data_IF_299327446582
#
_entry.id   IF_299327446582
#
_cell.length_a   1.000
_cell.length_b   1.000
_cell.length_c   1.000
_cell.angle_alpha   90.00
_cell.angle_beta   90.00
_cell.angle_gamma   90.00
#
_symmetry.space_group_name_H-M   'P 1'
#
loop_
_entity.id
_entity.type
_entity.pdbx_description
1 polymer ?
#
# COMPACT_ATOMS: atom_id res chain seq x y z
N UNK A 1 -13.88 15.49 18.12
CA UNK A 1 -13.59 14.57 17.75
C UNK A 1 -12.66 13.96 17.59
N UNK A 2 -11.92 12.78 18.09
CA UNK A 2 -10.92 12.44 17.99
C UNK A 2 -10.03 12.35 16.44
N UNK A 3 -9.16 12.75 16.08
CA UNK A 3 -8.23 12.43 14.60
C UNK A 3 -8.26 11.41 13.78
N UNK A 4 -8.27 11.12 13.07
CA UNK A 4 -8.26 9.67 12.13
C UNK A 4 -6.37 9.85 12.06
N UNK A 5 -6.34 8.21 11.89
CA UNK A 5 -4.38 8.23 11.60
C UNK A 5 -4.50 8.58 10.39
N UNK A 6 -4.99 8.61 9.48
CA UNK A 6 -4.68 9.47 7.68
C UNK A 6 -5.04 10.74 8.18
N UNK A 7 -5.96 11.89 8.79
CA UNK A 7 -5.74 12.82 9.09
C UNK A 7 -4.11 13.32 9.92
N UNK A 8 -3.93 12.28 10.62
CA UNK A 8 -2.62 12.98 11.43
C UNK A 8 -1.71 12.45 10.30
N UNK A 9 -1.22 11.24 9.52
CA UNK A 9 -0.42 11.59 8.25
C UNK A 9 -0.26 12.94 7.96
N UNK A 10 -1.55 13.18 7.44
CA UNK A 10 -1.63 14.50 6.60
C UNK A 10 -1.20 15.34 7.31
N UNK A 11 -1.64 15.58 8.60
CA UNK A 11 -1.27 16.74 9.23
C UNK A 11 0.67 16.46 9.31
N UNK A 12 0.71 15.22 9.76
CA UNK A 12 2.69 15.39 9.92
C UNK A 12 3.15 15.52 8.58
N UNK A 13 2.66 14.79 7.42
CA UNK A 13 3.25 15.41 6.08
C UNK A 13 3.36 16.66 5.30
N UNK A 14 1.78 17.17 6.17
CA UNK A 14 1.82 19.47 5.72
C UNK A 14 3.06 19.70 7.01
N UNK A 15 3.68 19.19 7.23
CA UNK A 15 4.82 19.53 8.56
C UNK A 15 6.21 19.48 7.37
N UNK A 16 6.35 18.49 6.78
CA UNK A 16 7.45 18.52 6.10
C UNK A 16 8.04 19.52 5.35
N UNK A 17 8.99 19.96 5.64
CA UNK A 17 9.85 21.25 5.13
C UNK A 17 9.40 22.47 5.89
N UNK A 18 8.95 22.27 6.98
CA UNK A 18 8.27 23.77 7.72
C UNK A 18 9.34 23.71 9.33
N UNK A 19 9.18 24.27 9.64
CA UNK A 19 9.82 24.93 11.19
C UNK A 19 8.70 24.62 11.68
N UNK A 20 8.33 23.60 13.22
CA UNK A 20 7.60 23.60 13.86
C UNK A 20 7.75 24.56 14.63
N UNK A 21 6.13 25.00 15.15
CA UNK A 21 6.18 26.04 16.27
C UNK A 21 6.22 25.55 17.52
N UNK A 22 6.72 25.81 18.36
CA UNK A 22 6.26 25.47 20.25
C UNK A 22 5.33 27.00 20.78
N UNK A 23 4.20 26.87 20.54
CA UNK A 23 3.43 28.22 21.59
C UNK A 23 3.33 28.17 22.88
N UNK A 24 4.10 27.19 23.20
CA UNK A 24 4.48 27.86 24.98
C UNK A 24 6.05 28.53 25.36
N UNK A 25 6.54 27.80 24.19
CA UNK A 25 8.50 28.89 24.08
C UNK A 25 8.46 28.96 22.87
N UNK A 26 8.79 29.87 22.15
CA UNK A 26 9.31 30.22 20.85
C UNK A 26 10.94 30.19 20.79
N UNK A 27 11.62 29.68 22.25
CA UNK A 27 12.68 28.83 21.52
C UNK A 27 13.28 27.62 21.67
N UNK A 28 11.64 26.60 21.73
CA UNK A 28 12.08 25.62 21.30
C UNK A 28 11.66 25.51 19.94
N UNK A 29 11.09 26.13 18.92
CA UNK A 29 10.79 26.42 17.28
C UNK A 29 11.83 25.24 16.74
N UNK A 30 11.55 24.67 15.96
CA UNK A 30 12.18 23.57 14.88
C UNK A 30 12.97 22.51 15.83
N UNK A 31 12.68 22.39 17.12
CA UNK A 31 13.24 21.83 18.03
C UNK A 31 12.26 20.36 18.26
N UNK A 32 13.31 19.27 18.09
CA UNK A 32 12.55 17.75 17.88
C UNK A 32 11.35 17.63 18.86
N UNK A 33 11.14 18.15 20.03
CA UNK A 33 9.91 18.17 21.18
C UNK A 33 8.54 19.47 20.89
N UNK A 34 9.30 20.36 19.86
CA UNK A 34 7.63 21.22 19.28
C UNK A 34 6.88 20.15 18.19
N UNK A 35 7.98 19.33 17.45
CA UNK A 35 7.01 18.10 16.85
C UNK A 35 5.85 17.33 17.56
N UNK A 36 6.28 17.11 18.58
CA UNK A 36 5.51 16.39 19.81
C UNK A 36 4.20 17.11 20.04
N UNK A 37 4.69 17.97 20.61
CA UNK A 37 3.64 19.74 21.32
C UNK A 37 2.83 19.10 19.78
N UNK A 38 3.14 19.72 18.98
CA UNK A 38 2.38 20.24 17.57
C UNK A 38 1.09 18.87 16.84
N UNK A 39 1.59 18.10 17.13
CA UNK A 39 1.16 16.58 17.13
C UNK A 39 -0.08 16.50 18.48
N UNK A 40 0.16 16.54 19.55
CA UNK A 40 -0.41 16.70 20.75
C UNK A 40 -1.82 17.62 20.53
N UNK A 41 -1.29 19.02 20.36
CA UNK A 41 -2.41 19.68 19.62
C UNK A 41 -3.29 19.48 18.93
N UNK A 42 -2.86 19.15 17.88
CA UNK A 42 -3.27 18.65 16.97
C UNK A 42 -4.22 17.03 16.99
N UNK A 43 -3.82 16.34 18.09
CA UNK A 43 -4.86 15.04 18.15
C UNK A 43 -5.87 15.70 19.56
N UNK A 44 -5.50 16.62 20.22
CA UNK A 44 -6.70 17.18 20.92
C UNK A 44 -5.94 16.17 22.48
N UNK A 45 -4.66 16.02 22.68
CA UNK A 45 -4.58 15.91 23.52
C UNK A 45 -4.47 16.78 24.72
N UNK A 46 -4.59 16.17 26.39
CA UNK A 46 -4.42 16.86 27.15
C UNK A 46 -2.99 17.40 27.50
N UNK A 47 -2.61 18.97 27.68
CA UNK A 47 -1.33 19.22 28.30
C UNK A 47 -0.53 19.27 27.12
N UNK A 48 -0.72 19.51 25.94
CA UNK A 48 0.61 18.87 24.78
C UNK A 48 1.98 19.49 25.22
N UNK A 49 2.19 20.69 26.09
CA UNK A 49 3.50 21.30 26.15
C UNK A 49 4.15 20.92 27.52
N UNK A 50 3.42 20.11 28.23
CA UNK A 50 4.09 19.56 29.45
C UNK A 50 5.72 19.02 29.65
N UNK A 51 6.29 18.51 28.65
CA UNK A 51 7.69 18.31 28.26
C UNK A 51 8.36 19.76 27.77
N UNK A 52 8.94 20.18 28.95
CA UNK A 52 10.13 21.32 29.55
C UNK A 52 11.47 21.37 28.50
N UNK A 53 11.30 20.94 27.34
CA UNK A 53 12.55 20.98 26.35
C UNK A 53 13.47 19.49 26.14
N UNK A 54 13.75 18.97 26.82
CA UNK A 54 14.35 18.10 26.36
C UNK A 54 13.47 16.59 25.94
N UNK A 55 14.02 16.01 25.01
CA UNK A 55 13.87 14.65 24.11
C UNK A 55 13.38 13.45 25.19
N UNK A 56 14.66 13.43 26.18
CA UNK A 56 14.76 12.17 27.20
C UNK A 56 13.69 12.36 28.19
N UNK A 57 13.21 13.40 28.90
CA UNK A 57 12.16 13.48 30.11
C UNK A 57 10.43 13.07 29.21
N UNK A 58 10.77 12.98 28.04
CA UNK A 58 9.26 12.80 27.11
C UNK A 58 8.60 11.35 28.36
N UNK A 59 9.17 10.48 27.91
CA UNK A 59 8.65 9.22 28.79
C UNK A 59 7.95 9.60 30.03
N UNK A 60 9.03 10.08 31.14
CA UNK A 60 8.98 10.56 31.85
C UNK A 60 7.64 11.20 32.66
N UNK A 61 7.61 12.66 31.92
CA UNK A 61 6.07 13.20 31.87
C UNK A 61 5.12 13.04 31.57
N UNK A 62 5.16 12.25 29.90
CA UNK A 62 4.17 11.93 29.20
C UNK A 62 3.11 10.71 29.48
N UNK A 63 4.12 9.66 30.27
CA UNK A 63 3.35 8.26 30.58
C UNK A 63 2.94 8.90 32.39
N UNK A 64 3.10 9.73 33.29
CA UNK A 64 3.04 10.07 34.75
C UNK A 64 1.57 10.71 34.45
N UNK A 65 1.38 11.77 32.94
CA UNK A 65 0.38 12.65 33.36
C UNK A 65 -0.56 12.02 32.39
N UNK A 66 -0.54 10.18 31.96
CA UNK A 66 -1.50 9.49 31.07
C UNK A 66 -1.57 10.27 29.45
N UNK A 67 -0.60 10.90 28.97
CA UNK A 67 -0.82 11.33 27.46
C UNK A 67 -0.24 10.61 27.03
N UNK A 68 0.46 9.52 27.39
CA UNK A 68 1.51 8.49 26.36
C UNK A 68 1.19 7.03 27.00
N UNK A 69 0.96 6.25 26.69
CA UNK A 69 1.17 4.90 27.56
C UNK A 69 2.82 4.09 26.82
N UNK A 70 3.18 3.40 27.99
CA UNK A 70 4.36 2.76 27.42
C UNK A 70 4.46 1.36 26.61
N UNK A 71 5.13 1.32 25.45
CA UNK A 71 4.98 0.10 23.94
C UNK A 71 4.53 0.67 22.91
N UNK A 72 4.56 0.00 22.06
CA UNK A 72 4.10 0.25 20.77
C UNK A 72 2.90 0.30 20.51
N UNK A 73 2.09 1.49 19.61
CA UNK A 73 0.67 1.66 18.99
C UNK A 73 1.17 1.73 17.31
N UNK A 74 -0.19 2.09 16.92
CA UNK A 74 -0.30 2.36 15.57
C UNK A 74 0.56 3.99 15.55
N UNK A 75 0.28 5.11 16.52
CA UNK A 75 0.89 6.47 16.59
C UNK A 75 1.89 6.30 18.20
N UNK A 76 3.01 6.68 17.07
CA UNK A 76 3.87 6.56 18.49
C UNK A 76 4.91 7.21 18.46
N UNK A 77 5.36 7.66 20.04
CA UNK A 77 6.84 8.41 20.11
C UNK A 77 7.53 7.76 20.28
N UNK A 78 8.78 8.11 19.79
CA UNK A 78 9.91 7.13 19.75
C UNK A 78 11.21 8.25 20.06
N UNK A 79 11.64 7.32 21.40
CA UNK A 79 12.74 8.69 21.90
C UNK A 79 13.98 7.79 22.25
N UNK A 80 15.17 8.39 21.75
CA UNK A 80 16.75 8.07 22.19
C UNK A 80 16.87 8.86 22.80
N UNK A 81 17.40 8.67 24.43
CA UNK A 81 17.48 9.25 25.39
C UNK A 81 18.70 9.85 25.18
N UNK A 82 19.96 9.16 24.39
CA UNK A 82 21.37 8.98 24.42
C UNK A 82 21.86 9.96 23.53
N UNK A 83 20.64 9.98 22.30
CA UNK A 83 20.92 10.95 21.37
C UNK A 83 20.78 12.45 21.12
N UNK A 84 20.94 12.97 20.22
CA UNK A 84 21.22 14.93 20.32
C UNK A 84 22.40 15.60 21.17
N UNK A 85 23.44 14.30 21.75
CA UNK A 85 24.82 15.63 22.48
C UNK A 85 24.15 15.04 24.25
N UNK A 86 22.87 13.92 24.38
CA UNK A 86 22.64 13.94 25.19
C UNK A 86 21.73 14.32 26.53
N UNK A 87 20.90 15.39 25.55
CA UNK A 87 19.34 16.06 25.37
C UNK A 87 18.23 14.64 25.63
N UNK A 88 18.72 14.18 24.54
CA UNK A 88 17.98 12.95 23.75
C UNK A 88 17.35 13.36 22.27
N UNK A 89 16.66 12.39 21.63
CA UNK A 89 16.30 12.77 20.42
C UNK A 89 14.67 12.34 20.09
N UNK A 90 13.73 12.67 19.62
CA UNK A 90 12.77 12.07 19.18
C UNK A 90 11.69 12.05 17.93
N UNK A 91 11.06 11.12 17.51
CA UNK A 91 10.21 10.94 16.46
C UNK A 91 8.92 11.01 16.76
N UNK A 92 8.11 10.59 15.86
CA UNK A 92 6.90 10.84 15.68
C UNK A 92 6.93 9.26 14.46
N UNK A 93 6.54 8.18 15.20
CA UNK A 93 5.99 7.04 14.19
C UNK A 93 4.74 6.15 14.27
N UNK A 94 4.62 6.37 12.83
CA UNK A 94 3.27 5.46 12.06
C UNK A 94 3.71 4.28 11.67
N UNK A 95 3.99 3.02 12.09
CA UNK A 95 3.98 1.57 10.94
C UNK A 95 5.50 2.37 10.17
N UNK A 96 6.00 2.01 9.27
CA UNK A 96 7.22 2.41 9.02
C UNK A 96 7.95 3.73 9.03
N UNK A 97 7.17 4.47 8.77
CA UNK A 97 7.08 6.17 8.64
C UNK A 97 7.56 6.86 10.06
N UNK A 98 8.67 7.74 9.78
CA UNK A 98 8.73 8.31 10.80
C UNK A 98 9.19 10.32 10.42
N UNK A 99 8.35 10.84 11.28
CA UNK A 99 8.79 12.24 11.43
C UNK A 99 9.90 12.58 12.73
N UNK A 100 10.61 13.80 12.06
CA UNK A 100 11.23 14.09 13.21
C UNK A 100 11.95 15.60 13.06
N UNK A 101 11.65 16.71 14.03
CA UNK A 101 12.43 18.11 13.37
C UNK A 101 13.92 17.90 14.38
N UNK A 102 15.01 18.63 14.47
CA UNK A 102 16.18 18.64 14.95
C UNK A 102 16.56 20.02 15.32
N UNK A 103 17.44 20.13 16.19
CA UNK A 103 17.75 20.67 16.89
C UNK A 103 18.22 22.16 16.81
N UNK A 104 17.96 22.74 15.88
CA UNK A 104 18.55 23.76 15.41
C UNK A 104 17.83 24.55 14.00
N UNK A 105 16.37 24.44 14.60
CA UNK A 105 15.26 25.42 13.87
C UNK A 105 15.10 24.71 12.33
N UNK A 106 15.52 23.66 11.92
CA UNK A 106 15.89 22.84 11.03
C UNK A 106 14.01 22.51 10.74
N UNK A 107 13.99 22.16 9.28
CA UNK A 107 12.14 21.76 8.98
C UNK A 107 12.54 20.30 9.17
N UNK A 108 10.64 19.74 9.66
CA UNK A 108 10.58 18.48 9.98
C UNK A 108 11.21 17.47 8.19
N UNK A 109 11.47 16.34 8.67
CA UNK A 109 12.03 15.22 7.89
C UNK A 109 11.49 14.09 8.02
N UNK A 110 10.86 13.92 7.18
CA UNK A 110 10.45 12.57 6.82
C UNK A 110 11.52 11.14 6.57
N UNK A 111 11.45 10.05 6.90
CA UNK A 111 11.65 8.78 7.24
C UNK A 111 13.38 8.61 6.89
N UNK A 112 14.08 9.92 7.64
CA UNK A 112 15.63 10.10 8.02
C UNK A 112 16.05 8.97 9.35
N UNK A 113 17.48 8.76 9.15
CA UNK A 113 17.83 7.44 9.79
C UNK A 113 17.78 8.06 11.36
N UNK A 114 17.11 6.31 12.11
CA UNK A 114 16.68 6.72 13.31
C UNK A 114 18.54 6.09 14.30
N UNK A 115 18.48 7.01 15.42
CA UNK A 115 19.73 6.49 16.31
C UNK A 115 19.53 5.16 17.25
N UNK A 116 19.55 4.37 18.15
CA UNK A 116 19.29 3.78 19.24
C UNK A 116 18.41 4.37 20.05
N UNK A 117 16.63 3.64 19.65
CA UNK A 117 15.59 3.84 20.62
C UNK A 117 15.54 3.19 21.88
N UNK A 118 15.44 4.21 22.89
CA UNK A 118 15.44 4.10 24.26
C UNK A 118 13.84 3.60 25.19
N UNK A 119 13.03 4.11 24.33
CA UNK A 119 11.81 3.89 24.54
C UNK A 119 10.69 4.18 23.52
N UNK A 120 9.51 3.38 23.70
CA UNK A 120 8.63 3.83 22.93
C UNK A 120 7.48 3.59 23.14
N UNK A 121 6.72 5.27 23.10
CA UNK A 121 5.36 5.59 23.20
C UNK A 121 4.03 5.20 22.59
N UNK A 122 3.08 4.59 23.22
CA UNK A 122 1.46 4.62 22.44
C UNK A 122 1.24 5.86 22.50
N UNK A 123 0.41 6.61 21.79
CA UNK A 123 -0.45 7.93 21.74
C UNK A 123 -1.96 7.58 21.29
N UNK A 124 -2.44 6.43 20.85
CA UNK A 124 -3.40 5.47 20.09
C UNK A 124 -5.06 5.87 21.16
N UNK A 125 -4.88 6.37 21.90
CA UNK A 125 -5.89 7.25 22.98
C UNK A 125 -6.22 8.58 22.29
N UNK A 126 -5.69 8.99 21.56
CA UNK A 126 -5.76 10.41 21.01
C UNK A 126 -5.86 9.99 19.53
N UNK A 127 -6.76 9.00 19.19
CA UNK A 127 -6.90 8.96 17.26
C UNK A 127 -7.99 8.18 17.06
N UNK A 128 -9.09 8.51 16.32
CA UNK A 128 -10.36 7.79 16.15
C UNK A 128 -10.04 6.67 15.03
N UNK A 129 -10.36 5.16 15.35
CA UNK A 129 -10.23 4.34 14.42
C UNK A 129 -10.72 4.30 13.36
N UNK A 130 -11.76 5.14 12.60
CA UNK A 130 -12.30 5.26 11.51
C UNK A 130 -11.18 6.27 10.26
N UNK A 131 -10.54 5.06 9.47
CA UNK A 131 -10.30 5.25 8.16
C UNK A 131 -8.67 5.67 8.12
N UNK A 132 -8.00 4.65 8.65
CA UNK A 132 -6.76 4.21 8.22
C UNK A 132 -6.29 2.78 7.96
N UNK A 133 -5.71 1.88 7.15
CA UNK A 133 -5.88 0.64 7.42
C UNK A 133 -4.38 0.12 8.69
N UNK A 134 -5.11 -0.58 9.47
CA UNK A 134 -4.12 -1.14 10.43
C UNK A 134 -3.59 -2.21 10.20
N UNK A 135 -2.21 -2.15 10.77
CA UNK A 135 -1.23 -3.93 10.35
C UNK A 135 -2.28 -4.27 11.66
N UNK A 136 -2.88 -5.35 10.98
CA UNK A 136 -4.08 -6.25 11.95
C UNK A 136 -5.57 -5.83 11.73
N UNK A 137 -5.96 -4.61 10.85
CA UNK A 137 -7.37 -4.63 10.80
C UNK A 137 -7.97 -5.56 9.88
N UNK A 138 -9.43 -5.76 9.85
CA UNK A 138 -10.20 -6.45 9.43
C UNK A 138 -10.35 -6.35 7.88
N UNK A 139 -9.87 -6.78 6.80
CA UNK A 139 -9.91 -6.84 5.42
C UNK A 139 -11.05 -6.86 4.99
N UNK A 140 -11.99 -5.83 4.43
CA UNK A 140 -13.96 -5.93 4.31
C UNK A 140 -13.68 -5.26 3.06
N UNK A 141 -12.78 -5.17 1.99
CA UNK A 141 -12.71 -5.29 0.56
C UNK A 141 -12.02 -5.44 -0.20
N UNK A 142 -11.57 -6.29 -1.11
CA UNK A 142 -11.59 -7.00 -2.17
C UNK A 142 -10.15 -5.79 -2.86
N UNK A 143 -9.22 -6.39 -3.01
CA UNK A 143 -7.90 -5.78 -3.30
C UNK A 143 -7.61 -5.97 -4.87
N UNK A 144 -6.34 -4.90 -5.22
CA UNK A 144 -6.21 -5.23 -6.51
C UNK A 144 -5.35 -6.25 -6.84
N UNK A 145 -4.74 -7.40 -5.74
CA UNK A 145 -4.37 -8.31 -5.82
C UNK A 145 -5.34 -9.60 -6.08
N UNK A 146 -6.34 -9.19 -5.00
CA UNK A 146 -7.70 -10.36 -5.37
C UNK A 146 -8.31 -10.35 -6.51
N UNK A 147 -8.50 -8.97 -7.18
CA UNK A 147 -9.21 -9.00 -8.36
C UNK A 147 -8.11 -9.57 -9.24
N UNK A 148 -7.02 -9.21 -9.38
CA UNK A 148 -5.84 -10.23 -10.40
C UNK A 148 -6.29 -11.54 -10.18
N UNK A 149 -6.30 -12.01 -9.27
CA UNK A 149 -6.41 -13.94 -8.59
C UNK A 149 -7.70 -13.85 -9.26
N UNK A 150 -8.84 -13.48 -8.72
CA UNK A 150 -10.26 -13.97 -9.68
C UNK A 150 -9.86 -13.65 -11.35
N UNK A 151 -9.47 -12.77 -11.76
CA UNK A 151 -9.43 -12.45 -13.35
C UNK A 151 -8.19 -13.48 -13.84
N UNK A 152 -7.27 -13.78 -13.16
CA UNK A 152 -6.82 -15.07 -13.48
C UNK A 152 -7.32 -16.48 -13.80
N UNK A 153 -8.35 -16.69 -12.93
CA UNK A 153 -8.80 -18.12 -13.32
C UNK A 153 -10.28 -17.92 -13.93
N UNK A 154 -10.69 -16.76 -13.41
CA UNK A 154 -12.23 -16.47 -14.49
C UNK A 154 -11.66 -15.99 -15.97
N UNK A 155 -12.71 -16.17 -16.87
CA UNK A 155 -12.60 -15.92 -18.61
C UNK A 155 -13.26 -15.08 -18.86
N UNK A 156 -13.10 -14.05 -19.19
CA UNK A 156 -13.85 -12.73 -19.81
C UNK A 156 -14.65 -12.99 -21.01
N UNK A 157 -15.66 -13.26 -21.25
CA UNK A 157 -16.65 -13.93 -22.13
C UNK A 157 -17.76 -12.58 -22.73
N UNK A 158 -17.02 -11.66 -23.71
CA UNK A 158 -18.01 -10.59 -24.05
C UNK A 158 -19.44 -10.85 -24.70
N UNK A 159 -19.51 -11.89 -25.20
CA UNK A 159 -20.84 -12.12 -25.69
C UNK A 159 -22.10 -13.01 -24.62
N UNK A 160 -22.74 -12.88 -24.50
CA UNK A 160 -23.55 -13.68 -23.30
C UNK A 160 -23.81 -15.20 -24.12
N UNK A 161 -24.49 -16.41 -23.08
CA UNK A 161 -24.24 -17.57 -23.10
C UNK A 161 -24.93 -18.22 -22.55
N UNK A 162 -25.27 -19.76 -22.88
CA UNK A 162 -25.94 -20.45 -22.06
C UNK A 162 -25.65 -21.72 -21.77
N UNK A 163 -25.17 -22.23 -20.65
CA UNK A 163 -24.68 -23.24 -20.11
C UNK A 163 -25.14 -24.13 -19.85
N UNK A 164 -26.93 -23.85 -20.58
CA UNK A 164 -27.96 -25.03 -20.02
C UNK A 164 -27.98 -25.27 -18.45
N UNK A 165 -27.76 -24.55 -17.47
CA UNK A 165 -27.86 -24.83 -15.78
C UNK A 165 -29.34 -23.29 -15.40
N UNK A 166 -29.82 -22.92 -16.45
CA UNK A 166 -30.87 -22.17 -15.96
C UNK A 166 -30.14 -20.92 -16.08
N UNK A 167 -29.09 -20.40 -16.10
CA UNK A 167 -28.77 -18.99 -16.49
C UNK A 167 -27.96 -18.43 -17.92
N UNK A 168 -28.24 -17.30 -17.96
CA UNK A 168 -27.47 -16.30 -19.19
C UNK A 168 -26.48 -15.59 -18.50
N UNK A 169 -25.69 -16.66 -19.02
CA UNK A 169 -23.62 -15.93 -18.45
C UNK A 169 -23.01 -14.93 -19.44
N UNK A 170 -22.39 -13.75 -19.20
CA UNK A 170 -21.67 -12.95 -19.64
C UNK A 170 -20.17 -12.36 -18.93
N UNK A 171 -19.28 -11.61 -19.23
CA UNK A 171 -18.30 -10.88 -18.69
C UNK A 171 -17.61 -12.01 -18.02
N UNK A 172 -17.30 -11.77 -16.84
CA UNK A 172 -16.16 -12.25 -15.61
C UNK A 172 -16.96 -13.39 -15.43
N UNK A 173 -17.68 -13.77 -15.91
CA UNK A 173 -19.27 -14.93 -15.16
C UNK A 173 -19.83 -14.40 -14.22
N UNK A 174 -20.99 -13.06 -14.62
CA UNK A 174 -21.94 -12.77 -14.84
C UNK A 174 -22.98 -13.09 -14.90
N UNK A 175 -23.97 -14.13 -14.20
CA UNK A 175 -25.12 -14.92 -14.33
C UNK A 175 -26.55 -14.43 -13.67
N UNK A 176 -27.30 -13.91 -14.77
CA UNK A 176 -28.80 -14.16 -14.64
C UNK A 176 -29.68 -15.80 -14.93
N UNK A 177 -30.71 -15.27 -14.22
CA UNK A 177 -31.43 -16.66 -14.18
C UNK A 177 -32.70 -16.41 -15.54
N UNK A 178 -32.35 -17.19 -16.17
CA UNK A 178 -33.04 -16.96 -17.83
C UNK A 178 -34.48 -17.43 -17.75
N UNK A 179 -34.86 -15.80 -18.32
CA UNK A 179 -36.23 -15.40 -18.28
C UNK A 179 -36.87 -14.54 -17.42
N UNK A 180 -35.56 -14.09 -16.48
CA UNK A 180 -36.11 -13.47 -15.38
C UNK A 180 -34.85 -12.03 -15.89
N UNK A 181 -33.93 -11.39 -17.62
CA UNK A 181 -32.50 -11.29 -17.48
C UNK A 181 -33.02 -10.70 -18.85
N UNK A 182 -32.67 -9.61 -19.08
CA UNK A 182 -32.71 -9.12 -20.37
C UNK A 182 -31.61 -9.88 -21.60
N UNK A 183 -30.52 -10.25 -20.70
CA UNK A 183 -29.30 -11.02 -21.31
C UNK A 183 -29.83 -12.19 -22.51
N UNK A 184 -29.61 -12.20 -23.62
CA UNK A 184 -29.77 -12.61 -24.99
C UNK A 184 -28.51 -13.78 -25.00
N UNK A 185 -28.65 -15.12 -24.90
CA UNK A 185 -27.23 -15.73 -25.47
C UNK A 185 -27.15 -15.90 -27.02
N UNK A 186 -25.83 -15.36 -27.30
CA UNK A 186 -25.26 -15.32 -28.92
C UNK A 186 -25.59 -14.03 -29.81
N UNK A 187 -26.32 -13.33 -28.43
CA UNK A 187 -26.72 -12.07 -29.30
C UNK A 187 -26.46 -10.51 -28.20
N UNK A 188 -26.25 -10.36 -26.76
CA UNK A 188 -26.21 -9.87 -25.71
C UNK A 188 -24.56 -9.70 -25.86
N UNK A 189 -23.95 -8.37 -26.40
CA UNK A 189 -22.44 -8.06 -26.32
C UNK A 189 -21.75 -7.05 -25.19
N UNK A 190 -20.64 -6.69 -24.67
CA UNK A 190 -20.34 -6.27 -23.95
C UNK A 190 -18.98 -5.60 -24.29
N UNK A 191 -18.87 -4.44 -24.40
CA UNK A 191 -17.06 -3.79 -23.85
C UNK A 191 -16.57 -4.45 -22.86
N UNK A 192 -15.04 -4.45 -22.78
CA UNK A 192 -14.46 -4.88 -21.76
C UNK A 192 -14.45 -3.74 -20.81
N UNK A 193 -14.90 -2.56 -20.92
CA UNK A 193 -15.34 -1.86 -19.89
C UNK A 193 -16.35 -2.37 -19.33
N UNK A 194 -17.62 -2.77 -20.15
CA UNK A 194 -18.95 -3.17 -19.16
C UNK A 194 -18.61 -4.25 -18.36
N UNK A 195 -17.93 -5.22 -19.01
CA UNK A 195 -18.01 -6.30 -18.22
C UNK A 195 -16.54 -6.47 -16.88
N UNK A 196 -15.81 -5.39 -17.15
CA UNK A 196 -15.37 -4.52 -15.53
C UNK A 196 -16.18 -4.08 -14.61
N UNK A 197 -16.99 -3.38 -14.93
CA UNK A 197 -17.77 -2.50 -14.16
C UNK A 197 -19.11 -3.11 -13.79
N UNK A 198 -19.32 -4.06 -14.34
CA UNK A 198 -20.44 -5.45 -13.88
C UNK A 198 -20.04 -5.87 -12.77
N UNK A 199 -18.55 -6.42 -13.16
CA UNK A 199 -17.59 -7.50 -12.04
C UNK A 199 -17.53 -6.70 -10.82
N UNK A 200 -17.19 -5.45 -10.62
CA UNK A 200 -17.42 -4.58 -9.34
C UNK A 200 -18.45 -4.79 -8.68
N UNK A 201 -20.05 -4.65 -9.44
CA UNK A 201 -21.02 -4.52 -9.09
C UNK A 201 -20.90 -5.92 -8.37
N UNK A 202 -21.06 -7.30 -8.94
CA UNK A 202 -21.00 -8.43 -8.18
C UNK A 202 -20.73 -8.79 -7.20
N UNK A 203 -19.24 -8.25 -7.12
CA UNK A 203 -18.27 -8.51 -6.02
C UNK A 203 -18.49 -7.98 -4.88
N UNK A 204 -19.35 -7.12 -4.91
CA UNK A 204 -19.88 -6.74 -3.33
C UNK A 204 -21.14 -7.72 -3.00
N UNK A 205 -21.62 -9.08 -3.97
CA UNK A 205 -22.11 -9.66 -2.92
C UNK A 205 -21.68 -10.66 -1.88
N UNK A 206 -20.29 -11.21 -2.68
CA UNK A 206 -19.20 -12.37 -2.24
C UNK A 206 -18.21 -11.47 -1.33
N UNK A 207 -18.00 -9.88 -1.26
CA UNK A 207 -17.39 -9.70 -0.18
C UNK A 207 -17.95 -9.73 0.93
N UNK A 208 -19.46 -9.20 0.85
CA UNK A 208 -20.61 -9.10 1.76
C UNK A 208 -20.59 -10.52 2.63
N UNK A 209 -20.54 -11.72 1.69
CA UNK A 209 -20.37 -13.33 2.03
C UNK A 209 -19.41 -13.39 3.01
N UNK A 210 -18.31 -12.97 2.76
CA UNK A 210 -17.01 -12.99 3.52
C UNK A 210 -17.46 -12.04 5.34
N UNK A 211 -17.97 -11.20 4.79
CA UNK A 211 -17.58 -10.31 6.11
C UNK A 211 -18.84 -10.57 6.95
N UNK A 212 -20.14 -10.98 6.60
CA UNK A 212 -20.76 -11.35 7.46
C UNK A 212 -20.55 -12.64 8.12
N UNK A 213 -20.32 -13.65 7.62
CA UNK A 213 -20.11 -15.21 7.44
C UNK A 213 -18.91 -15.09 8.77
N UNK A 214 -17.78 -14.82 8.78
CA UNK A 214 -16.76 -14.85 9.91
C UNK A 214 -16.70 -14.15 10.73
N UNK A 215 -16.53 -14.07 11.84
CA UNK A 215 -16.73 -13.35 13.41
C UNK A 215 -14.99 -13.02 13.09
N UNK A 216 -14.19 -13.47 12.91
CA UNK A 216 -12.65 -12.94 13.34
C UNK A 216 -12.40 -12.24 12.19
N UNK A 217 -11.37 -11.71 11.86
CA UNK A 217 -10.65 -10.88 11.04
C UNK A 217 -9.51 -11.36 10.50
N UNK A 218 -9.81 -11.36 8.84
CA UNK A 218 -8.45 -11.50 8.30
C UNK A 218 -7.57 -10.54 7.71
N UNK A 219 -6.20 -10.72 7.57
CA UNK A 219 -5.53 -9.60 6.63
C UNK A 219 -5.92 -9.31 5.60
N UNK A 220 -5.26 -8.92 4.95
CA UNK A 220 -6.09 -8.24 3.17
C UNK A 220 -5.66 -9.40 1.95
N UNK A 221 -4.29 -10.49 2.42
CA UNK A 221 -4.42 -11.18 1.21
C UNK A 221 -5.32 -12.51 1.57
N UNK A 222 -6.04 -12.61 3.07
CA UNK A 222 -6.34 -13.64 3.61
C UNK A 222 -7.45 -13.42 3.03
N UNK A 223 -8.28 -12.36 3.02
CA UNK A 223 -9.32 -11.76 2.83
C UNK A 223 -9.72 -11.95 1.19
N UNK A 224 -8.67 -11.44 0.68
CA UNK A 224 -9.07 -11.44 -0.97
C UNK A 224 -8.72 -12.74 -1.41
N UNK A 225 -8.29 -14.11 -0.96
CA UNK A 225 -8.11 -15.66 -1.11
C UNK A 225 -9.86 -15.81 -0.58
N UNK A 226 -10.20 -15.56 0.36
CA UNK A 226 -11.72 -15.90 1.03
C UNK A 226 -13.00 -15.13 -0.37
N UNK A 227 -12.52 -14.15 -0.78
CA UNK A 227 -13.33 -13.54 -1.82
C UNK A 227 -12.86 -14.03 -3.14
N UNK A 228 -12.15 -14.48 -3.32
CA UNK A 228 -11.75 -15.49 -4.58
C UNK A 228 -12.48 -16.56 -4.70
N UNK A 229 -12.32 -17.92 -3.69
CA UNK A 229 -13.13 -18.90 -3.43
C UNK A 229 -14.31 -18.80 -3.51
N UNK A 230 -15.11 -17.89 -2.45
CA UNK A 230 -16.68 -17.34 -2.82
C UNK A 230 -17.05 -16.96 -4.06
N UNK A 231 -16.05 -16.37 -4.70
CA UNK A 231 -16.47 -15.99 -6.00
C UNK A 231 -16.96 -17.68 -7.25
N UNK A 232 -15.49 -18.54 -6.48
CA UNK A 232 -16.21 -19.91 -7.51
C UNK A 232 -17.36 -20.33 -7.09
N UNK A 233 -17.26 -20.90 -5.72
CA UNK A 233 -18.42 -21.40 -4.96
C UNK A 233 -19.44 -21.35 -4.44
N UNK A 234 -19.71 -19.98 -4.93
CA UNK A 234 -20.90 -19.44 -4.21
C UNK A 234 -21.09 -18.52 -3.07
N UNK A 235 -21.95 -17.69 -3.25
CA UNK A 235 -22.16 -17.21 -1.51
C UNK A 235 -22.80 -17.97 -0.37
N UNK A 236 -23.49 -19.06 -0.77
CA UNK A 236 -23.99 -20.18 -0.01
C UNK A 236 -22.89 -21.37 0.43
N UNK A 237 -21.40 -21.37 -0.29
CA UNK A 237 -20.52 -22.03 0.13
C UNK A 237 -20.32 -22.35 2.10
N UNK A 238 -19.80 -21.64 2.67
CA UNK A 238 -19.64 -21.84 3.75
C UNK A 238 -20.91 -22.03 5.15
N UNK A 239 -21.95 -21.29 4.41
CA UNK A 239 -23.27 -22.02 5.72
C UNK A 239 -23.53 -23.44 5.13
N UNK A 240 -23.84 -23.63 3.66
CA UNK A 240 -23.47 -25.13 3.15
C UNK A 240 -22.99 -26.67 4.10
N UNK A 241 -21.95 -26.09 4.23
CA UNK A 241 -20.39 -27.30 4.21
C UNK A 241 -20.49 -26.79 5.92
N UNK A 242 -21.10 -25.89 6.39
CA UNK A 242 -20.95 -25.80 8.08
C UNK A 242 -19.78 -25.18 8.72
N UNK A 243 -18.79 -23.99 7.91
CA UNK A 243 -17.25 -24.12 8.66
C UNK A 243 -17.99 -23.18 9.89
N UNK A 244 -16.75 -23.44 10.38
CA UNK A 244 -16.42 -22.60 11.80
C UNK A 244 -16.33 -20.95 11.31
N UNK A 245 -17.03 -20.39 11.74
CA UNK A 245 -17.15 -18.58 11.69
C UNK A 245 -15.59 -17.92 12.52
N UNK A 246 -15.44 -18.95 13.51
CA UNK A 246 -13.93 -18.16 13.95
C UNK A 246 -13.11 -19.65 13.73
N UNK A 247 -13.21 -19.97 12.26
CA UNK A 247 -11.82 -21.24 12.12
C UNK A 247 -10.57 -20.89 12.43
N UNK A 248 -9.67 -21.19 12.31
CA UNK A 248 -8.17 -21.07 12.23
C UNK A 248 -7.37 -21.22 10.80
N UNK A 249 -6.22 -21.06 10.64
CA UNK A 249 -5.77 -20.56 8.69
C UNK A 249 -5.83 -21.98 8.69
N UNK A 250 -5.24 -22.99 9.45
CA UNK A 250 -5.00 -24.47 8.99
C UNK A 250 -6.72 -24.82 8.51
N UNK A 251 -7.50 -24.89 8.96
CA UNK A 251 -8.81 -25.24 8.98
C UNK A 251 -9.63 -24.56 7.65
N UNK A 252 -8.94 -23.46 7.58
CA UNK A 252 -9.23 -22.95 6.41
C UNK A 252 -8.67 -23.53 4.95
N UNK A 253 -7.32 -23.39 4.98
CA UNK A 253 -6.78 -23.72 4.04
C UNK A 253 -7.13 -25.34 3.63
N UNK A 254 -6.99 -26.20 4.92
CA UNK A 254 -7.45 -27.66 4.16
C UNK A 254 -9.20 -27.64 4.21
N UNK A 255 -10.04 -26.93 4.57
CA UNK A 255 -11.11 -26.66 3.55
C UNK A 255 -11.10 -26.35 2.36
N UNK A 256 -10.50 -25.55 1.72
CA UNK A 256 -10.37 -24.66 1.07
C UNK A 256 -9.86 -25.69 -0.53
N UNK A 257 -8.70 -26.40 0.09
CA UNK A 257 -7.97 -27.57 -0.72
C UNK A 257 -8.98 -29.04 -1.20
N UNK A 258 -10.19 -29.38 -0.53
CA UNK A 258 -11.30 -30.07 -0.66
C UNK A 258 -12.03 -30.11 -1.85
N UNK A 259 -11.99 -28.34 -2.41
CA UNK A 259 -13.05 -27.91 -3.75
C UNK A 259 -12.52 -28.08 -4.72
N UNK A 260 -12.37 -29.73 -4.92
CA UNK A 260 -10.99 -29.95 -6.52
C UNK A 260 -12.23 -30.71 -7.55
N UNK A 261 -13.52 -30.61 -6.83
CA UNK A 261 -14.18 -31.72 -8.15
C UNK A 261 -13.60 -33.25 -8.66
N UNK A 262 -13.26 -33.77 -7.58
CA UNK A 262 -12.11 -35.18 -7.90
C UNK A 262 -12.58 -36.13 -8.96
N UNK A 263 -12.11 -36.91 -9.85
CA UNK A 263 -12.68 -37.60 -10.90
C UNK A 263 -13.18 -36.62 -12.13
N UNK A 264 -13.26 -35.40 -12.22
CA UNK A 264 -13.79 -34.34 -12.70
C UNK A 264 -12.66 -34.32 -13.78
N UNK A 265 -13.09 -33.83 -15.28
CA UNK A 265 -12.53 -33.33 -16.30
C UNK A 265 -12.11 -31.57 -15.86
N UNK A 266 -12.38 -31.11 -14.69
CA UNK A 266 -12.11 -29.83 -13.91
C UNK A 266 -11.22 -29.81 -12.70
N UNK A 267 -10.69 -31.18 -12.61
CA UNK A 267 -9.90 -30.91 -11.09
C UNK A 267 -8.47 -30.42 -11.31
N UNK A 268 -8.01 -30.86 -11.94
CA UNK A 268 -6.66 -30.37 -12.52
C UNK A 268 -6.60 -28.18 -11.85
N UNK A 269 -7.35 -27.81 -13.01
CA UNK A 269 -7.80 -26.54 -13.03
C UNK A 269 -8.27 -25.53 -11.59
N UNK A 270 -9.10 -27.41 -10.71
CA UNK A 270 -9.35 -26.52 -9.25
C UNK A 270 -8.39 -26.64 -8.79
N UNK A 271 -7.67 -27.87 -8.61
CA UNK A 271 -6.40 -28.06 -7.87
C UNK A 271 -5.69 -26.96 -7.87
N UNK A 272 -5.02 -26.26 -9.02
CA UNK A 272 -4.34 -25.17 -9.53
C UNK A 272 -4.70 -24.11 -9.02
N UNK A 273 -6.26 -23.89 -8.70
CA UNK A 273 -7.18 -22.51 -8.35
C UNK A 273 -6.82 -22.60 -6.66
N UNK A 274 -7.21 -23.77 -6.04
CA UNK A 274 -7.32 -23.93 -4.62
C UNK A 274 -5.55 -23.15 -4.04
N UNK A 275 -4.71 -24.09 -4.70
CA UNK A 275 -3.43 -24.18 -4.36
C UNK A 275 -3.02 -22.23 -4.70
N UNK A 276 -2.96 -21.56 -5.44
CA UNK A 276 -3.16 -20.38 -5.67
C UNK A 276 -3.81 -19.54 -4.26
N UNK A 277 -4.78 -19.93 -4.36
CA UNK A 277 -5.85 -19.02 -3.41
C UNK A 277 -5.28 -19.72 -1.56
N UNK A 278 -4.44 -20.73 -1.80
CA UNK A 278 -3.84 -21.12 -0.23
C UNK A 278 -2.46 -20.61 -0.21
N UNK A 279 -1.84 -20.24 -1.74
CA UNK A 279 -0.80 -19.17 -1.26
C UNK A 279 -0.57 -17.84 -1.20
N UNK A 280 -1.85 -17.39 -1.64
CA UNK A 280 -2.26 -15.80 -1.17
C UNK A 280 -2.28 -15.76 0.05
N UNK A 281 -3.82 -16.70 0.44
CA UNK A 281 -3.95 -16.46 2.00
C UNK A 281 -2.92 -16.52 2.88
N UNK A 282 -1.71 -17.55 2.54
CA UNK A 282 -0.56 -17.79 3.96
C UNK A 282 0.58 -16.36 3.42
N UNK A 283 0.54 -15.87 2.30
CA UNK A 283 0.97 -14.43 2.03
C UNK A 283 1.05 -13.95 3.20
N UNK A 284 2.38 -13.16 3.81
CA UNK A 284 1.84 -12.61 5.31
C UNK A 284 1.81 -10.78 4.69
N UNK A 285 0.96 -10.12 5.23
CA UNK A 285 0.65 -8.61 5.15
C UNK A 285 2.01 -8.04 5.46
N UNK A 286 3.16 -8.08 5.34
CA UNK A 286 4.59 -6.90 5.91
C UNK A 286 3.44 -5.57 5.03
N UNK A 287 3.93 -4.42 6.26
CA UNK A 287 3.78 -3.29 5.90
C UNK A 287 4.79 -2.66 4.55
N UNK A 288 4.87 -3.18 3.80
CA UNK A 288 5.56 -3.18 2.25
C UNK A 288 5.08 -3.91 1.37
N UNK A 289 4.44 -4.31 0.74
CA UNK A 289 3.81 -4.31 -0.62
C UNK A 289 3.64 -3.10 -1.11
N UNK A 290 5.39 -3.07 -1.54
CA UNK A 290 5.59 -2.58 -2.72
C UNK A 290 4.34 -2.84 -3.59
N UNK A 291 3.79 -1.49 -4.52
CA UNK A 291 3.24 -2.30 -6.08
C UNK A 291 4.10 -2.69 -6.27
N UNK A 292 4.93 -3.57 -6.93
CA UNK A 292 5.28 -4.29 -8.36
C UNK A 292 4.64 -4.23 -8.94
N UNK A 293 3.88 -2.84 -9.41
CA UNK A 293 3.94 -2.62 -11.53
C UNK A 293 5.18 -3.06 -11.71
N UNK A 294 5.22 -3.70 -12.37
CA UNK A 294 6.33 -3.42 -13.49
C UNK A 294 6.24 -2.74 -14.34
N UNK A 295 5.97 -1.08 -13.36
CA UNK A 295 6.73 0.22 -13.87
C UNK A 295 8.29 -0.23 -14.37
N UNK A 296 8.23 -0.54 -15.38
CA UNK A 296 9.61 -0.50 -16.18
C UNK A 296 10.35 0.83 -15.17
N UNK A 297 11.58 0.56 -15.28
CA UNK A 297 12.41 1.57 -14.38
C UNK A 297 12.75 2.62 -15.10
N UNK A 298 11.60 3.78 -15.39
CA UNK A 298 11.51 4.74 -15.94
C UNK A 298 12.21 5.92 -15.30
N UNK A 299 12.85 6.05 -14.14
CA UNK A 299 13.29 6.76 -13.25
C UNK A 299 14.56 7.23 -13.80
N UNK A 300 15.46 6.15 -14.40
CA UNK A 300 16.68 6.62 -14.67
C UNK A 300 16.73 6.03 -16.39
N UNK A 301 16.90 6.74 -17.58
CA UNK A 301 17.35 6.46 -18.54
C UNK A 301 18.13 7.29 -19.73
N UNK A 302 18.82 7.06 -20.74
CA UNK A 302 19.04 7.87 -21.41
C UNK A 302 18.20 7.89 -23.07
N UNK A 303 18.34 9.10 -23.51
CA UNK A 303 17.66 9.36 -24.65
C UNK A 303 18.41 9.82 -25.49
N UNK A 304 17.93 9.21 -27.11
CA UNK A 304 19.06 9.53 -28.27
C UNK A 304 17.75 10.26 -28.82
N UNK A 305 18.25 11.85 -29.03
CA UNK A 305 17.42 12.85 -29.55
C UNK A 305 18.05 13.71 -31.09
N UNK A 306 17.78 13.35 -32.25
CA UNK A 306 18.53 14.04 -33.30
C UNK A 306 20.22 13.70 -33.57
N UNK A 307 21.30 14.42 -33.09
CA UNK A 307 22.89 13.63 -32.96
C UNK A 307 22.88 13.55 -31.56
N UNK A 308 22.17 14.35 -30.20
CA UNK A 308 22.36 14.63 -28.74
C UNK A 308 21.62 13.42 -28.12
N UNK A 309 22.29 13.11 -26.70
CA UNK A 309 22.13 12.13 -25.79
C UNK A 309 22.21 12.94 -24.26
N UNK A 310 20.68 12.37 -24.34
CA UNK A 310 20.46 13.11 -22.63
C UNK A 310 20.37 12.20 -22.01
N UNK A 311 20.21 12.40 -20.22
CA UNK A 311 20.57 11.50 -19.50
C UNK A 311 19.19 12.13 -18.58
N UNK A 312 18.14 11.14 -18.39
CA UNK A 312 16.94 11.43 -17.67
C UNK A 312 16.87 10.57 -16.07
N UNK A 313 17.07 11.80 -15.28
CA UNK A 313 16.26 11.20 -13.70
C UNK A 313 15.41 11.73 -12.99
N UNK A 314 14.23 10.86 -13.03
CA UNK A 314 13.31 11.19 -12.48
C UNK A 314 12.25 12.37 -13.70
N UNK A 315 12.33 13.82 -12.62
CA UNK A 315 11.79 15.19 -13.60
C UNK A 315 12.94 15.76 -14.47
N UNK A 316 13.99 15.19 -14.23
CA UNK A 316 15.37 16.00 -14.71
C UNK A 316 15.88 15.39 -15.49
N UNK A 317 16.34 16.21 -17.29
CA UNK A 317 16.96 15.64 -18.21
C UNK A 317 18.08 16.65 -18.21
N UNK A 318 19.51 16.23 -18.90
CA UNK A 318 20.63 16.94 -18.61
C UNK A 318 20.78 16.12 -20.03
N UNK A 319 21.57 17.26 -21.43
CA UNK A 319 22.16 17.03 -22.06
C UNK A 319 23.97 16.54 -21.77
N UNK A 320 23.99 15.75 -22.43
CA UNK A 320 25.50 14.90 -22.14
C UNK A 320 25.99 15.42 -24.02
N UNK A 321 26.77 16.62 -23.94
CA UNK A 321 27.26 17.84 -24.98
C UNK A 321 28.41 17.08 -25.42
N UNK A 322 29.16 15.75 -24.54
CA UNK A 322 30.12 15.40 -24.86
C UNK A 322 30.29 14.34 -25.25
N UNK A 323 30.80 13.14 -26.13
CA UNK A 323 30.99 11.66 -25.70
C UNK A 323 31.66 11.19 -24.43
N UNK A 324 32.79 12.25 -24.04
CA UNK A 324 33.18 11.40 -22.76
C UNK A 324 31.98 11.61 -21.33
N UNK A 325 31.17 12.38 -21.20
CA UNK A 325 30.27 12.43 -20.71
C UNK A 325 29.16 10.82 -20.78
N UNK A 326 28.94 10.67 -21.87
CA UNK A 326 28.32 9.62 -22.12
C UNK A 326 29.24 7.95 -21.55
N UNK A 327 30.40 7.76 -21.89
CA UNK A 327 31.01 7.29 -21.42
C UNK A 327 31.30 6.91 -20.27
N UNK A 328 31.41 7.76 -19.32
CA UNK A 328 31.40 7.98 -17.62
C UNK A 328 30.29 7.80 -17.21
N UNK A 329 28.84 8.16 -17.69
CA UNK A 329 27.53 8.06 -17.32
C UNK A 329 27.22 6.03 -17.12
N UNK A 330 27.29 5.89 -18.31
CA UNK A 330 27.36 4.43 -18.63
C UNK A 330 27.96 3.41 -17.69
N UNK A 331 29.50 3.62 -17.32
CA UNK A 331 30.32 2.62 -16.86
C UNK A 331 29.97 2.90 -14.99
N UNK A 332 29.99 4.27 -14.70
CA UNK A 332 29.43 4.73 -13.23
C UNK A 332 27.78 3.94 -12.72
N UNK A 333 27.05 4.03 -13.75
CA UNK A 333 25.59 3.58 -14.22
C UNK A 333 25.66 2.16 -13.51
N UNK A 334 26.24 1.73 -14.52
CA UNK A 334 26.86 0.29 -13.99
C UNK A 334 27.18 -0.55 -13.35
N UNK A 335 28.25 0.11 -12.79
CA UNK A 335 28.85 -0.11 -11.13
C UNK A 335 27.94 -0.06 -10.44
N UNK A 336 27.10 1.24 -10.08
CA UNK A 336 26.47 1.60 -9.20
C UNK A 336 24.98 0.29 -8.70
N UNK A 337 24.53 -0.16 -10.24
CA UNK A 337 23.44 -1.54 -10.21
C UNK A 337 24.25 -2.17 -9.89
N UNK A 338 25.68 -2.38 -10.21
CA UNK A 338 25.86 -3.56 -10.01
C UNK A 338 26.44 -3.95 -7.71
N UNK A 339 26.48 -2.88 -7.21
CA UNK A 339 26.34 -2.59 -5.75
C UNK A 339 25.23 -2.51 -5.54
N UNK A 340 24.16 -2.11 -5.90
CA UNK A 340 23.08 -2.17 -5.35
C UNK A 340 22.47 -3.40 -5.28
N UNK A 341 22.51 -3.77 -6.29
CA UNK A 341 21.92 -5.03 -7.02
C UNK A 341 22.72 -6.10 -6.95
N UNK A 342 23.62 -6.62 -6.71
CA UNK A 342 24.87 -7.62 -7.05
C UNK A 342 24.72 -8.24 -8.65
N UNK A 343 24.16 -7.18 -9.28
CA UNK A 343 24.38 -7.14 -11.21
C UNK A 343 24.77 -6.74 -11.69
N UNK A 344 25.74 -6.44 -12.01
CA UNK A 344 26.08 -5.09 -13.52
C UNK A 344 24.84 -5.37 -14.47
N UNK A 345 24.24 -3.94 -15.05
CA UNK A 345 23.08 -3.54 -15.10
C UNK A 345 23.23 -2.35 -15.82
N UNK A 346 23.29 -2.03 -17.58
CA UNK A 346 23.37 -0.99 -18.28
C UNK A 346 22.59 0.00 -18.15
N UNK A 347 22.45 0.79 -18.31
CA UNK A 347 21.72 2.20 -18.25
C UNK A 347 20.78 1.92 -19.66
N UNK A 348 18.94 1.77 -19.60
CA UNK A 348 18.76 2.26 -20.72
C UNK A 348 18.86 2.95 -21.49
N UNK A 349 18.45 2.62 -22.64
CA UNK A 349 18.42 3.76 -24.04
C UNK A 349 17.23 3.76 -24.84
N UNK A 350 16.64 4.95 -24.31
CA UNK A 350 15.54 4.74 -25.61
C UNK A 350 15.88 5.92 -26.54
N UNK A 351 15.49 5.36 -28.03
CA UNK A 351 15.96 6.29 -29.38
C UNK A 351 14.29 6.57 -29.95
N UNK A 352 14.78 7.92 -29.65
CA UNK A 352 13.71 8.87 -30.05
C UNK A 352 14.27 9.96 -30.98
N UNK A 353 15.37 9.53 -31.98
CA UNK A 353 15.90 9.89 -32.85
C UNK A 353 15.13 11.08 -33.79
N UNK A 354 14.05 10.28 -34.26
CA UNK A 354 12.83 10.84 -34.99
C UNK A 354 11.81 11.57 -34.38
N UNK A 355 11.55 11.34 -33.22
CA UNK A 355 10.17 11.30 -32.21
C UNK A 355 9.91 12.59 -31.65
N UNK A 356 10.25 13.57 -32.56
CA UNK A 356 9.73 15.25 -31.86
C UNK A 356 8.91 15.52 -31.18
N UNK A 357 7.70 15.00 -31.45
CA UNK A 357 6.62 14.83 -30.40
C UNK A 357 6.88 14.19 -28.67
N UNK A 358 7.29 12.95 -28.85
CA UNK A 358 7.40 12.69 -27.86
C UNK A 358 8.71 13.08 -26.88
N UNK A 359 9.69 13.34 -27.43
CA UNK A 359 10.86 14.39 -26.92
C UNK A 359 9.96 15.88 -26.11
N UNK A 360 9.24 16.71 -26.93
CA UNK A 360 9.13 17.90 -27.17
C UNK A 360 8.00 18.19 -25.50
N UNK A 361 7.71 16.89 -25.02
CA UNK A 361 6.44 16.84 -24.66
C UNK A 361 7.04 16.39 -23.38
N UNK A 362 8.01 15.70 -23.12
CA UNK A 362 9.01 14.98 -21.96
C UNK A 362 9.74 16.46 -21.49
N UNK A 363 10.69 16.97 -22.52
CA UNK A 363 11.28 17.93 -22.33
C UNK A 363 10.73 19.15 -21.81
N UNK A 364 8.97 19.47 -21.47
CA UNK A 364 8.17 20.26 -20.97
C UNK A 364 8.18 19.55 -19.55
N UNK A 365 7.47 18.44 -19.40
CA UNK A 365 7.41 17.88 -18.13
C UNK A 365 8.80 18.11 -17.15
N UNK A 366 10.22 18.14 -18.02
CA UNK A 366 11.39 18.39 -16.87
C UNK A 366 11.65 19.92 -17.17
N UNK A 367 11.07 20.37 -17.61
CA UNK A 367 11.55 22.08 -17.44
C UNK A 367 12.38 22.18 -18.26
N UNK A 368 13.05 21.99 -19.33
CA UNK A 368 14.32 22.08 -20.17
C UNK A 368 13.66 23.32 -20.71
N UNK A 369 13.98 24.53 -21.03
CA UNK A 369 13.98 25.60 -21.43
C UNK A 369 14.40 25.46 -23.21
#
# INVERSE_FOLDING_TARGET
MAKTIGEVRSFLDGLVGKVTVDKSDSGLNGQCVSLIKNLLEFVGAPNPYAARGNAKDIPNTYVSQGIAKVGAGTLNIAVSRNGGGGYGHVWVKIGSDSWQANWNGFAVKKNVGEVSITDILNLDQWISTSNAPSPGGKATTLSAKGEALIKKFEECVLTAYDLGDGMITIGWGHAEPKGQTNLVAGVTTWSQAQADEQFRKDIAGYVNTVNNYFTRSFNQNQFDAMVSFTYNCGTGVFGRDNWDKNASDSYITESIANYINKGSQFEEGLRRRRQEEINLFNTPVNGSEATKKEEEDMTEFAILYGTGVYYVCGTKMVPLTTATQWSVLRTVYEQVQEHKTGKATPIKVMDWRNNQATFDAYAKICGLK
#
